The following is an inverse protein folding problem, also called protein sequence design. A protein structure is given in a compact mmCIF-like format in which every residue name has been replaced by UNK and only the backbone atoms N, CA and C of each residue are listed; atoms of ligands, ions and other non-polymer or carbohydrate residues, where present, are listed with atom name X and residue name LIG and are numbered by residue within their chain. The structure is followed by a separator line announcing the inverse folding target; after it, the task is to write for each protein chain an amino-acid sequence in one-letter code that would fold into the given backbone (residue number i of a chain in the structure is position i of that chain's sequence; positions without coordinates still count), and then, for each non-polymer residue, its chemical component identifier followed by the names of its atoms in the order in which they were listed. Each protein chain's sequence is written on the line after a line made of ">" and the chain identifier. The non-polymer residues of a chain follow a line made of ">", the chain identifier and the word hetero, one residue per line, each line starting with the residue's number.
data_IF_277976236421
#
_entry.id   IF_277976236421
#
_cell.length_a   1.000
_cell.length_b   1.000
_cell.length_c   1.000
_cell.angle_alpha   90.00
_cell.angle_beta   90.00
_cell.angle_gamma   90.00
#
_symmetry.space_group_name_H-M   'P 1'
#
loop_
_entity.id
_entity.type
_entity.pdbx_description
1 polymer ?
#
# COMPACT_ATOMS: atom_id res chain seq x y z
N UNK A 1 -6.87 11.39 -15.91
CA UNK A 1 -5.78 10.08 -14.91
C UNK A 1 -5.18 9.64 -15.90
N UNK A 2 -3.78 9.25 -15.58
CA UNK A 2 -2.72 8.47 -16.50
C UNK A 2 -3.50 7.11 -15.99
N UNK A 3 -2.64 6.00 -17.27
CA UNK A 3 -2.97 4.62 -17.04
C UNK A 3 -2.30 3.59 -15.63
N UNK A 4 -1.29 4.23 -15.27
CA UNK A 4 -0.80 3.75 -14.11
C UNK A 4 -1.07 3.79 -13.15
N UNK A 5 -1.59 5.58 -12.92
CA UNK A 5 -2.88 5.77 -11.39
C UNK A 5 -3.89 4.81 -11.48
N UNK A 6 -4.77 4.53 -12.57
CA UNK A 6 -5.69 4.02 -12.67
C UNK A 6 -5.54 2.39 -12.16
N UNK A 7 -4.27 1.50 -12.70
CA UNK A 7 -3.76 0.42 -12.33
C UNK A 7 -3.86 0.45 -11.01
N UNK A 8 -2.82 0.89 -10.05
CA UNK A 8 -2.31 1.56 -8.67
C UNK A 8 -3.76 1.98 -7.87
N UNK A 9 -5.20 2.59 -8.29
CA UNK A 9 -6.16 2.24 -7.65
C UNK A 9 -6.96 1.07 -7.75
N UNK A 10 -7.06 0.26 -8.52
CA UNK A 10 -7.50 -0.79 -8.89
C UNK A 10 -6.84 -1.75 -7.79
N UNK A 11 -5.71 -1.78 -8.06
CA UNK A 11 -4.93 -2.68 -6.22
C UNK A 11 -5.57 -2.58 -5.28
N UNK A 12 -5.41 -1.28 -5.11
CA UNK A 12 -6.49 -0.68 -3.72
C UNK A 12 -7.44 -1.19 -3.33
N UNK A 13 -8.40 -1.35 -4.66
CA UNK A 13 -9.81 -1.53 -4.80
C UNK A 13 -9.95 -3.02 -4.15
N UNK A 14 -8.84 -4.12 -4.88
CA UNK A 14 -8.83 -5.60 -4.72
C UNK A 14 -7.92 -5.75 -3.23
N UNK A 15 -7.01 -5.05 -2.75
CA UNK A 15 -6.71 -5.38 -1.23
C UNK A 15 -7.94 -5.26 -0.64
N UNK A 16 -8.05 -3.39 -0.40
CA UNK A 16 -9.12 -3.74 0.44
C UNK A 16 -10.71 -4.42 0.75
N UNK A 17 -10.94 -5.07 -0.60
CA UNK A 17 -12.09 -6.11 -0.79
C UNK A 17 -11.67 -7.23 -0.40
N UNK A 18 -10.35 -8.01 -0.11
CA UNK A 18 -9.40 -8.86 0.75
C UNK A 18 -9.48 -8.92 2.17
N UNK A 19 -9.22 -7.29 2.13
CA UNK A 19 -8.91 -7.63 3.78
C UNK A 19 -10.61 -7.39 4.32
N UNK A 20 -11.25 -7.03 4.07
CA UNK A 20 -12.50 -6.95 3.97
C UNK A 20 -13.52 -8.19 4.71
N UNK A 21 -13.11 -8.92 3.09
CA UNK A 21 -13.44 -10.58 3.33
C UNK A 21 -12.69 -11.67 4.52
N UNK A 22 -11.60 -11.19 4.63
CA UNK A 22 -10.93 -11.47 5.81
C UNK A 22 -11.20 -11.23 6.86
N UNK A 23 -11.80 -10.25 7.26
CA UNK A 23 -12.11 -9.65 8.59
C UNK A 23 -13.52 -10.50 8.79
N UNK A 24 -14.53 -10.58 7.88
CA UNK A 24 -15.75 -11.05 8.15
C UNK A 24 -15.39 -12.96 8.43
N UNK A 25 -14.74 -13.15 7.67
CA UNK A 25 -14.68 -15.15 7.66
C UNK A 25 -13.63 -15.68 8.87
N UNK A 26 -13.38 -14.17 9.54
CA UNK A 26 -12.16 -15.19 10.67
C UNK A 26 -11.11 -15.64 10.35
N UNK A 27 -9.86 -15.74 11.06
CA UNK A 27 -8.57 -16.40 10.40
C UNK A 27 -8.34 -18.09 10.59
N UNK A 28 -9.03 -18.55 11.79
CA UNK A 28 -9.04 -19.65 11.41
C UNK A 28 -9.27 -21.31 9.69
N UNK A 29 -10.37 -20.13 8.93
CA UNK A 29 -10.54 -20.95 7.95
C UNK A 29 -9.62 -21.05 6.57
N UNK A 30 -9.77 -21.87 5.96
CA UNK A 30 -8.59 -22.04 4.67
C UNK A 30 -9.28 -20.85 3.72
N UNK A 31 -10.26 -20.38 3.45
CA UNK A 31 -10.73 -19.29 2.76
C UNK A 31 -10.00 -18.21 3.46
N UNK A 32 -9.92 -17.70 4.65
CA UNK A 32 -9.08 -16.71 5.09
C UNK A 32 -7.59 -16.71 4.91
N UNK A 33 -7.07 -17.65 4.74
CA UNK A 33 -5.65 -18.14 4.38
C UNK A 33 -5.44 -17.61 2.92
N UNK A 34 -6.26 -18.30 2.20
CA UNK A 34 -6.04 -18.20 0.56
C UNK A 34 -6.33 -16.47 0.25
N UNK A 35 -7.75 -15.78 1.27
CA UNK A 35 -7.35 -14.35 0.93
C UNK A 35 -6.09 -13.50 1.43
N UNK A 36 -5.55 -13.82 2.82
CA UNK A 36 -4.37 -13.30 2.84
C UNK A 36 -3.27 -13.16 2.52
N UNK A 37 -3.53 -14.80 1.69
CA UNK A 37 -2.45 -15.03 0.59
C UNK A 37 -2.29 -14.01 -0.57
N UNK A 38 -3.35 -14.23 -0.79
CA UNK A 38 -4.14 -13.17 -2.17
C UNK A 38 -3.60 -11.42 -2.10
N UNK A 39 -3.86 -11.16 -0.96
CA UNK A 39 -3.65 -9.76 -0.02
C UNK A 39 -1.82 -9.51 -0.15
N UNK A 40 -1.45 -10.10 0.41
CA UNK A 40 -0.33 -10.41 0.66
C UNK A 40 0.41 -10.17 -0.93
N UNK A 41 0.43 -10.31 -1.88
CA UNK A 41 0.69 -10.96 -3.18
C UNK A 41 -0.09 -9.58 -3.99
N UNK A 42 -0.74 -9.12 -3.85
CA UNK A 42 -1.53 -7.69 -4.18
C UNK A 42 -0.81 -6.50 -4.01
N UNK A 43 -0.27 -6.77 -2.12
CA UNK A 43 0.24 -5.22 -1.79
C UNK A 43 1.76 -5.33 -2.24
N UNK A 44 2.28 -6.54 -2.63
CA UNK A 44 3.81 -6.78 -3.28
C UNK A 44 4.00 -6.45 -4.52
N UNK A 45 3.04 -6.40 -5.11
CA UNK A 45 2.61 -6.23 -6.77
C UNK A 45 2.62 -4.57 -6.55
N UNK A 46 1.86 -4.16 -6.00
CA UNK A 46 1.86 -2.67 -5.37
C UNK A 46 2.91 -2.11 -5.15
N UNK A 47 3.34 -2.40 -4.78
CA UNK A 47 5.11 -1.61 -3.67
C UNK A 47 5.60 -1.65 -5.04
N UNK A 48 6.11 -2.60 -5.58
CA UNK A 48 6.63 -2.81 -6.63
C UNK A 48 6.46 -2.14 -7.82
N UNK A 49 5.63 -1.94 -8.23
CA UNK A 49 4.88 -1.79 -9.16
C UNK A 49 5.08 0.46 -8.88
N UNK A 50 4.72 0.79 -7.40
CA UNK A 50 5.42 2.26 -7.01
C UNK A 50 7.00 2.49 -7.48
N UNK A 51 7.45 1.41 -6.62
CA UNK A 51 8.96 1.60 -7.11
C UNK A 51 9.54 1.73 -8.43
N UNK A 52 8.76 0.86 -9.19
CA UNK A 52 9.51 0.76 -10.48
C UNK A 52 9.25 1.96 -11.22
N UNK A 53 8.06 2.81 -10.93
CA UNK A 53 7.32 3.38 -12.58
C UNK A 53 6.75 4.86 -11.95
N UNK A 54 6.43 4.70 -10.27
CA UNK A 54 5.59 5.91 -9.80
C UNK A 54 6.91 6.79 -8.77
N UNK A 55 7.86 6.24 -8.32
CA UNK A 55 8.26 7.01 -7.28
C UNK A 55 9.94 7.34 -8.50
N UNK A 56 10.34 6.83 -9.13
CA UNK A 56 11.33 7.14 -10.06
C UNK A 56 11.01 8.79 -10.66
N UNK A 57 9.87 9.04 -11.22
CA UNK A 57 9.53 10.09 -11.51
C UNK A 57 9.42 11.31 -10.79
N UNK A 58 8.81 10.90 -9.43
CA UNK A 58 8.55 11.28 -8.87
C UNK A 58 10.07 12.50 -7.93
N UNK A 59 10.88 11.42 -7.36
CA UNK A 59 12.40 11.20 -7.07
C UNK A 59 13.39 12.52 -8.14
N UNK A 60 13.24 12.02 -9.09
CA UNK A 60 13.54 13.05 -10.59
C UNK A 60 13.23 14.24 -10.19
N UNK A 61 11.88 14.96 -10.06
CA UNK A 61 11.30 16.12 -9.65
C UNK A 61 11.91 16.56 -8.18
N UNK A 62 11.88 15.89 -7.48
CA UNK A 62 12.34 16.13 -5.89
C UNK A 62 13.44 16.94 -6.24
N UNK A 63 14.83 16.63 -7.57
CA UNK A 63 16.24 17.23 -7.04
C UNK A 63 15.79 18.77 -7.10
N UNK A 64 14.82 19.22 -8.36
CA UNK A 64 14.30 20.68 -8.06
C UNK A 64 13.58 20.93 -7.57
N UNK A 65 13.21 20.63 -6.70
CA UNK A 65 11.69 21.11 -6.29
C UNK A 65 12.04 20.70 -4.42
N UNK A 66 12.51 21.48 -3.55
CA UNK A 66 12.96 20.85 -1.74
C UNK A 66 10.91 20.22 -1.34
N UNK A 67 9.95 20.84 -1.89
CA UNK A 67 8.67 20.54 -1.22
C UNK A 67 8.23 19.29 -1.50
N UNK A 68 8.46 19.13 -3.11
CA UNK A 68 8.57 17.31 -3.71
C UNK A 68 9.10 16.85 -2.61
N UNK A 69 10.18 16.69 -2.50
CA UNK A 69 11.22 16.42 -1.60
C UNK A 69 10.86 16.01 -0.35
N UNK A 70 10.45 17.13 0.66
CA UNK A 70 9.61 16.83 2.21
C UNK A 70 8.44 16.19 1.89
N UNK A 71 7.69 16.04 0.33
CA UNK A 71 6.42 15.06 0.45
C UNK A 71 6.77 13.43 0.73
N UNK A 72 8.32 13.38 -0.50
CA UNK A 72 8.40 12.02 -0.05
C UNK A 72 9.25 11.77 0.99
N UNK A 73 9.88 12.25 1.43
CA UNK A 73 10.33 12.08 3.01
C UNK A 73 9.67 11.86 4.12
N UNK A 74 8.48 12.62 3.61
CA UNK A 74 7.01 12.03 4.66
C UNK A 74 6.10 10.53 4.61
N UNK A 75 6.17 10.50 2.75
CA UNK A 75 5.57 9.40 2.40
C UNK A 75 6.72 8.05 2.58
N UNK A 76 8.39 8.67 2.91
CA UNK A 76 8.99 6.87 2.81
C UNK A 76 9.05 6.42 4.17
N UNK A 77 8.85 7.65 5.19
CA UNK A 77 8.33 7.47 6.67
C UNK A 77 7.45 6.30 6.96
N UNK A 78 5.98 6.98 6.16
CA UNK A 78 4.79 5.99 6.44
C UNK A 78 4.84 4.76 6.04
N UNK A 79 6.23 4.23 4.43
CA UNK A 79 6.35 3.76 4.18
C UNK A 79 7.14 2.32 4.87
N UNK A 80 8.21 2.91 5.53
CA UNK A 80 8.77 1.98 6.78
C UNK A 80 7.59 2.00 7.62
N UNK A 81 6.82 2.32 8.57
CA UNK A 81 5.93 1.67 9.46
C UNK A 81 4.99 1.15 8.75
N UNK A 82 4.36 1.28 7.68
CA UNK A 82 3.61 0.34 7.24
C UNK A 82 3.80 -0.47 7.01
N UNK A 83 5.22 -0.85 6.48
CA UNK A 83 5.94 -2.24 5.86
C UNK A 83 6.41 -2.74 7.33
N UNK A 84 6.88 -2.17 8.43
CA UNK A 84 6.91 -2.58 9.61
C UNK A 84 5.59 -3.50 10.30
N UNK A 85 4.41 -2.96 10.12
CA UNK A 85 3.44 -3.53 10.24
C UNK A 85 3.00 -4.66 9.78
N UNK A 86 3.21 -4.36 8.19
CA UNK A 86 2.25 -5.53 7.56
C UNK A 86 3.78 -6.56 7.14
N UNK A 87 5.03 -6.75 7.36
CA UNK A 87 5.61 -7.88 7.55
C UNK A 87 5.43 -8.59 9.15
N UNK A 88 5.14 -8.07 10.00
CA UNK A 88 4.89 -8.21 11.12
C UNK A 88 3.67 -9.59 11.58
N UNK A 89 2.37 -8.81 10.55
CA UNK A 89 1.22 -9.66 10.57
C UNK A 89 2.01 -10.44 9.76
N UNK A 90 2.11 -10.61 8.54
CA UNK A 90 2.22 -11.67 7.50
C UNK A 90 3.21 -12.59 8.42
N UNK A 91 4.16 -12.46 8.80
CA UNK A 91 5.46 -13.46 10.07
C UNK A 91 4.39 -14.19 10.76
N UNK A 92 3.51 -13.47 11.57
CA UNK A 92 3.00 -14.22 12.76
C UNK A 92 1.48 -14.76 12.20
N UNK A 93 1.06 -15.14 11.15
CA UNK A 93 0.71 -15.65 10.38
C UNK A 93 1.19 -16.93 9.75
N UNK A 94 2.19 -16.69 8.86
CA UNK A 94 2.83 -18.04 8.32
C UNK A 94 3.32 -18.60 9.35
N UNK A 95 3.37 -17.93 10.55
CA UNK A 95 3.79 -19.21 11.85
C UNK A 95 2.85 -19.92 12.31
N UNK A 96 1.53 -19.70 12.24
CA UNK A 96 0.40 -20.27 12.46
C UNK A 96 -0.21 -19.62 13.73
N UNK A 97 -0.17 -17.99 14.20
CA UNK A 97 -0.30 -17.29 15.24
C UNK A 97 -2.04 -17.81 15.37
N UNK A 98 -2.89 -17.23 16.78
CA UNK A 98 -4.24 -17.73 16.75
C UNK A 98 -4.50 -16.61 16.34
N UNK A 99 -5.93 -16.99 16.39
CA UNK A 99 -7.09 -15.99 16.11
C UNK A 99 -7.24 -14.66 16.77
N UNK A 100 -7.01 -14.93 18.33
CA UNK A 100 -6.84 -13.75 18.84
C UNK A 100 -5.59 -12.63 18.55
N UNK A 101 -4.67 -13.16 18.26
CA UNK A 101 -3.09 -12.62 17.80
C UNK A 101 -3.46 -12.23 16.58
N UNK A 102 -4.22 -12.68 15.82
CA UNK A 102 -4.12 -12.27 14.38
C UNK A 102 -4.94 -11.07 14.13
N UNK A 103 -5.95 -11.16 14.98
CA UNK A 103 -7.17 -9.88 14.81
C UNK A 103 -6.95 -8.76 15.54
N UNK A 104 -5.94 -8.48 16.47
CA UNK A 104 -5.13 -7.31 16.67
C UNK A 104 -4.07 -7.00 15.90
N UNK A 105 -3.32 -7.81 15.31
CA UNK A 105 -2.20 -7.41 13.86
C UNK A 105 -3.00 -6.87 12.73
N UNK A 106 -4.05 -7.46 13.08
CA UNK A 106 -4.58 -7.59 11.34
C UNK A 106 -5.62 -6.23 11.49
N UNK A 107 -6.58 -5.55 12.32
CA UNK A 107 -6.52 -4.16 12.89
C UNK A 107 -5.68 -3.40 12.13
N UNK A 108 -4.43 -3.38 12.97
CA UNK A 108 -3.22 -2.40 12.96
C UNK A 108 -2.98 -2.44 11.11
N UNK A 109 -2.54 -3.17 10.80
CA UNK A 109 -2.57 -3.47 9.49
C UNK A 109 -3.54 -3.02 8.53
N UNK A 110 -5.01 -3.04 8.45
CA UNK A 110 -5.47 -2.70 7.93
C UNK A 110 -5.88 -0.75 8.80
N UNK A 111 -5.94 -0.65 9.36
CA UNK A 111 -5.45 0.77 9.72
C UNK A 111 -4.83 1.54 9.01
N UNK A 112 -3.55 1.02 9.05
CA UNK A 112 -2.50 1.66 8.27
C UNK A 112 -2.53 1.59 6.75
N UNK A 113 -3.00 0.26 6.21
CA UNK A 113 -2.94 0.38 4.70
C UNK A 113 -4.13 1.51 4.20
N UNK A 114 -4.96 1.22 5.23
CA UNK A 114 -6.27 2.56 4.65
C UNK A 114 -5.94 3.52 4.83
N UNK A 115 -4.73 4.08 6.17
CA UNK A 115 -4.35 5.77 6.26
C UNK A 115 -3.64 6.30 4.52
N UNK A 116 -2.68 4.87 4.59
CA UNK A 116 -1.69 4.80 3.47
C UNK A 116 -2.52 5.60 1.93
N UNK A 117 -2.95 4.34 1.82
CA UNK A 117 -4.40 4.45 0.42
C UNK A 117 -4.71 6.08 0.37
N UNK A 118 -5.38 6.07 1.57
CA UNK A 118 -6.06 7.27 1.42
C UNK A 118 -5.06 8.68 0.86
N UNK A 119 -3.74 8.82 1.47
CA UNK A 119 -2.58 9.90 1.39
C UNK A 119 -2.60 9.66 0.11
N UNK A 120 -1.71 8.62 -0.23
CA UNK A 120 -1.99 8.40 -1.94
C UNK A 120 -2.62 8.87 -2.73
N UNK A 121 -3.68 8.71 -2.62
CA UNK A 121 -4.85 8.67 -3.93
C UNK A 121 -5.25 10.32 -3.94
N UNK A 122 -5.08 10.86 -1.95
CA UNK A 122 -5.14 12.77 -1.97
C UNK A 122 -4.23 13.34 -2.68
N UNK A 123 -2.70 13.13 -2.20
CA UNK A 123 -1.04 13.44 -1.98
C UNK A 123 -0.82 13.28 -3.59
N UNK A 124 -0.02 11.91 -3.40
CA UNK A 124 1.11 11.80 -3.86
C UNK A 124 0.63 11.26 -5.33
N UNK A 125 -0.67 10.72 -5.99
CA UNK A 125 -0.87 10.64 -7.23
C UNK A 125 -1.29 11.90 -7.85
N UNK A 126 -2.30 12.76 -7.26
CA UNK A 126 -2.18 14.39 -7.91
C UNK A 126 -0.90 15.14 -8.22
N UNK A 127 0.22 14.78 -7.39
CA UNK A 127 1.44 15.06 -7.54
C UNK A 127 2.07 14.21 -8.58
N UNK A 128 1.91 13.46 -9.06
CA UNK A 128 2.82 12.40 -9.97
C UNK A 128 2.13 12.82 -11.06
N UNK A 129 0.63 13.35 -11.20
CA UNK A 129 -0.01 13.81 -12.25
C UNK A 129 0.37 15.12 -12.90
N UNK A 130 0.62 15.61 -11.99
CA UNK A 130 1.01 17.19 -12.47
C UNK A 130 2.80 17.08 -12.64
N UNK A 131 3.25 16.33 -11.92
CA UNK A 131 5.14 16.52 -12.67
C UNK A 131 4.64 15.50 -14.09
N UNK A 132 4.16 14.36 -14.34
CA UNK A 132 4.00 13.92 -16.02
C UNK A 132 3.67 14.58 -16.54
N UNK A 133 2.14 15.54 -16.39
CA UNK A 133 2.03 16.14 -17.12
C UNK A 133 2.71 17.14 -17.96
N UNK A 134 3.70 18.12 -16.61
CA UNK A 134 4.51 19.18 -16.85
C UNK A 134 5.80 18.43 -18.05
N UNK A 135 5.92 17.40 -17.85
CA UNK A 135 6.99 16.77 -18.98
C UNK A 135 6.93 16.60 -20.26
N UNK A 136 5.04 16.12 -19.99
CA UNK A 136 5.03 15.84 -21.84
C UNK A 136 4.29 17.48 -22.69
N UNK A 137 4.48 18.52 -21.79
CA UNK A 137 4.01 19.81 -22.55
C UNK A 137 5.82 20.59 -23.26
#
# INVERSE_FOLDING_TARGET
>A
MTGLIQELKEHHIHLLSILQLAKINGFATLETRELLRSARTTLLDHLRKEDLELYPVLHTAATKNPAIKETLDTFAKDMAETSKVAIGFFKKWDQGGTDHDLSKEFGLLQAKLLSRIRREEELLYPLYEQIAAKKAA
#
